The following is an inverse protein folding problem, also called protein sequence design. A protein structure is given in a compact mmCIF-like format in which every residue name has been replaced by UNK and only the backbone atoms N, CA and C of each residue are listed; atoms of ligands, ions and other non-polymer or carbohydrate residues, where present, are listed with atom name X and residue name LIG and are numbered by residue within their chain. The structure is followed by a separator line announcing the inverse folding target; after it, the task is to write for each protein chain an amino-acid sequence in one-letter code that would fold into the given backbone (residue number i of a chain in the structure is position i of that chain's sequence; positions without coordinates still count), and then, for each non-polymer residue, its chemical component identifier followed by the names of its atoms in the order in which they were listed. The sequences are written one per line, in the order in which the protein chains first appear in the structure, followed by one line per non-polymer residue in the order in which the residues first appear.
data_IF_636841128133
#
_entry.id   IF_636841128133
#
_cell.length_a   1.000
_cell.length_b   1.000
_cell.length_c   1.000
_cell.angle_alpha   90.00
_cell.angle_beta   90.00
_cell.angle_gamma   90.00
#
_symmetry.space_group_name_H-M   'P 1'
#
loop_
_entity.id
_entity.type
_entity.pdbx_description
1 polymer ?
#
# COMPACT_ATOMS: atom_id res chain seq x y z
N UNK A 1 7.55 3.69 -6.56
CA UNK A 1 7.57 4.48 -6.40
C UNK A 1 5.99 4.66 -6.21
N UNK A 2 5.38 5.41 -5.42
CA UNK A 2 3.72 5.76 -5.23
C UNK A 2 2.95 5.96 -6.70
N UNK A 3 1.89 5.06 -7.05
CA UNK A 3 1.29 5.07 -8.46
C UNK A 3 0.83 6.83 -8.35
N UNK A 4 1.18 7.52 -9.80
CA UNK A 4 0.82 8.61 -9.67
C UNK A 4 -0.90 8.42 -9.60
N UNK A 5 -1.84 8.22 -10.07
CA UNK A 5 -3.08 7.54 -9.70
C UNK A 5 -3.32 7.52 -8.23
N UNK A 6 -2.73 7.33 -7.08
CA UNK A 6 -3.19 7.42 -5.91
C UNK A 6 -3.04 8.95 -5.55
N UNK A 7 -2.14 9.58 -6.22
CA UNK A 7 -1.91 11.16 -5.42
C UNK A 7 -2.72 11.75 -5.86
N UNK A 8 -3.68 11.50 -6.93
CA UNK A 8 -4.67 12.33 -7.37
C UNK A 8 -6.15 11.95 -7.00
N UNK A 9 -6.32 11.09 -5.84
CA UNK A 9 -6.91 10.61 -4.99
C UNK A 9 -7.40 11.55 -4.07
N UNK A 10 -8.97 11.64 -3.54
CA UNK A 10 -8.97 12.25 -2.05
C UNK A 10 -9.19 11.10 -0.98
N UNK A 11 -8.75 11.65 0.09
CA UNK A 11 -8.58 11.15 1.01
C UNK A 11 -9.95 9.57 1.19
N UNK A 12 -11.17 9.99 0.77
CA UNK A 12 -12.14 8.72 0.92
C UNK A 12 -12.13 7.19 0.04
N UNK A 13 -11.45 8.47 -1.45
CA UNK A 13 -11.24 6.90 -2.59
C UNK A 13 -10.00 6.34 -2.16
N UNK A 14 -8.86 7.11 -1.73
CA UNK A 14 -7.62 6.23 -1.21
C UNK A 14 -8.06 5.09 -0.01
N UNK A 15 -9.11 5.96 0.90
CA UNK A 15 -9.10 5.09 2.08
C UNK A 15 -9.83 3.41 1.17
N UNK A 16 -10.35 3.99 0.28
CA UNK A 16 -11.22 2.39 -0.46
C UNK A 16 -10.36 1.91 -0.97
N UNK A 17 -9.40 2.30 -1.87
CA UNK A 17 -7.91 1.43 -2.41
C UNK A 17 -7.21 0.74 -1.39
N UNK A 18 -7.11 1.15 0.29
CA UNK A 18 -6.61 0.52 1.23
C UNK A 18 -6.96 -0.65 1.68
N UNK A 19 -8.50 -0.53 1.83
CA UNK A 19 -9.36 -1.18 2.31
C UNK A 19 -9.66 -2.22 1.07
N UNK A 20 -9.65 -2.11 0.14
CA UNK A 20 -9.67 -3.57 -1.00
C UNK A 20 -8.54 -4.29 -1.27
N UNK A 21 -6.75 -3.52 -0.90
CA UNK A 21 -5.91 -3.95 -0.94
C UNK A 21 -5.67 -4.97 0.42
N UNK A 22 -6.26 -4.18 1.43
CA UNK A 22 -5.82 -5.60 2.80
C UNK A 22 -6.99 -6.45 3.02
N UNK A 23 -8.14 -6.19 2.66
CA UNK A 23 -9.39 -7.63 2.01
C UNK A 23 -8.30 -8.42 1.07
N UNK A 24 -8.42 -8.06 -0.16
CA UNK A 24 -7.60 -9.00 -1.21
C UNK A 24 -6.27 -9.47 -1.50
N UNK A 25 -5.42 -8.81 -0.82
CA UNK A 25 -4.46 -8.84 -1.11
C UNK A 25 -3.70 -9.24 0.32
N UNK A 26 -3.57 -8.62 1.52
CA UNK A 26 -3.36 -8.66 2.61
C UNK A 26 -3.74 -9.71 3.34
N UNK A 27 -4.69 -9.64 3.88
CA UNK A 27 -4.92 -10.88 4.84
C UNK A 27 -5.35 -12.74 3.92
N UNK A 28 -5.37 -12.62 2.68
CA UNK A 28 -5.66 -14.38 2.12
C UNK A 28 -4.20 -14.56 2.46
N UNK A 29 -2.53 -13.73 2.26
CA UNK A 29 -1.43 -14.22 2.42
C UNK A 29 -0.98 -13.81 4.30
N UNK A 30 -1.49 -13.93 5.09
CA UNK A 30 -0.99 -13.85 6.15
C UNK A 30 -0.38 -15.53 6.75
N UNK A 31 -0.95 -16.15 6.27
CA UNK A 31 -0.24 -17.15 6.42
C UNK A 31 1.25 -17.10 6.09
N UNK A 32 0.91 -17.17 4.75
CA UNK A 32 2.39 -17.49 4.10
C UNK A 32 3.31 -16.03 4.71
N UNK A 33 3.08 -14.75 4.85
CA UNK A 33 4.33 -14.02 5.96
C UNK A 33 4.58 -14.55 7.09
N UNK A 34 3.24 -15.20 8.01
CA UNK A 34 3.41 -15.60 9.37
C UNK A 34 4.74 -17.04 9.31
N UNK A 35 4.37 -17.87 8.01
CA UNK A 35 5.29 -18.96 8.04
C UNK A 35 6.70 -18.67 7.83
N UNK A 36 7.14 -17.31 6.38
CA UNK A 36 8.02 -17.00 6.06
C UNK A 36 8.86 -16.22 7.11
N UNK A 37 8.10 -15.41 8.43
CA UNK A 37 9.15 -14.95 8.79
C UNK A 37 9.37 -13.23 8.34
N UNK A 38 8.49 -13.30 7.18
CA UNK A 38 8.74 -11.85 6.05
C UNK A 38 7.61 -11.48 4.86
N UNK A 39 7.60 -10.05 5.04
CA UNK A 39 6.83 -9.81 3.87
C UNK A 39 6.82 -10.04 2.41
N UNK A 40 6.56 -10.84 1.69
CA UNK A 40 6.78 -11.15 -0.08
C UNK A 40 7.46 -9.89 -0.86
N UNK A 41 8.31 -10.09 -1.41
CA UNK A 41 8.93 -8.93 -2.18
C UNK A 41 7.60 -8.29 -3.09
N UNK A 42 6.85 -8.91 -3.74
CA UNK A 42 5.78 -8.22 -4.53
C UNK A 42 5.07 -7.56 -3.92
N UNK A 43 4.53 -8.10 -2.69
CA UNK A 43 3.69 -7.24 -2.00
C UNK A 43 4.14 -5.76 -1.22
N UNK A 44 5.45 -6.26 -0.31
CA UNK A 44 6.21 -4.62 -0.25
C UNK A 44 6.04 -3.67 -1.62
N UNK A 45 6.80 -4.29 -3.13
CA UNK A 45 6.17 -3.41 -3.81
C UNK A 45 4.94 -2.40 -3.93
N UNK A 46 3.65 -3.50 -3.65
CA UNK A 46 2.63 -3.22 -4.03
C UNK A 46 2.35 -2.04 -2.98
N UNK A 47 2.90 -2.52 -1.51
CA UNK A 47 2.37 -1.22 -0.74
C UNK A 47 3.34 -0.33 -1.01
N UNK A 48 4.48 0.30 -1.31
CA UNK A 48 5.00 1.12 -1.84
C UNK A 48 4.23 1.62 -2.96
N UNK A 49 3.30 0.95 -4.01
CA UNK A 49 2.51 1.68 -5.20
C UNK A 49 1.70 2.31 -4.66
N UNK A 50 0.87 2.45 -3.62
CA UNK A 50 -0.50 2.32 -3.24
C UNK A 50 -0.22 3.37 -1.96
N UNK A 51 1.44 3.59 -2.12
CA UNK A 51 1.56 4.95 -0.98
C UNK A 51 1.94 4.34 0.60
N UNK A 52 1.76 3.54 0.70
CA UNK A 52 1.54 2.85 2.49
C UNK A 52 2.70 3.79 3.28
N UNK A 53 3.78 3.66 2.67
CA UNK A 53 5.16 4.01 3.62
C UNK A 53 5.04 5.50 3.40
N UNK A 54 4.55 6.29 2.73
CA UNK A 54 4.38 7.72 2.52
C UNK A 54 3.67 8.93 2.71
N UNK A 55 2.39 7.78 3.85
CA UNK A 55 1.24 8.81 3.90
C UNK A 55 1.74 10.30 4.79
N UNK A 56 2.54 9.86 5.52
CA UNK A 56 2.92 11.21 6.73
C UNK A 56 4.09 11.86 5.93
N UNK A 57 4.51 12.21 5.13
CA UNK A 57 5.09 12.86 4.23
C UNK A 57 4.57 13.62 3.15
N UNK A 58 5.28 14.76 2.90
CA UNK A 58 4.57 16.17 1.87
C UNK A 58 4.81 15.35 0.29
N UNK A 59 4.23 15.57 -0.30
CA UNK A 59 4.25 15.58 -1.84
C UNK A 59 5.88 15.89 -2.64
N UNK A 60 6.02 17.28 -1.57
CA UNK A 60 7.85 17.83 -2.55
C UNK A 60 8.09 17.44 -2.01
N UNK A 61 8.56 15.96 -1.52
CA UNK A 61 9.68 14.91 -1.18
C UNK A 61 8.82 13.60 -1.21
N UNK A 62 7.85 13.48 -2.09
CA UNK A 62 7.31 12.30 -2.42
C UNK A 62 6.37 11.66 -2.12
N UNK A 63 5.92 11.99 -1.17
CA UNK A 63 4.97 11.60 -0.35
C UNK A 63 3.78 11.51 -0.86
N UNK A 64 2.26 11.51 0.04
CA UNK A 64 0.88 11.37 -0.56
C UNK A 64 -0.03 13.09 -0.18
#
# INVERSE_FOLDING_TARGET
MIDSQIRDLDFDAYRQVIRDFTDNELIPRENEMVSAGEVPADLVTRMAEVGLFGITLPRSVGGL
#
